data_IF_791416979613
#
_entry.id   IF_791416979613
#
_cell.length_a   1.000
_cell.length_b   1.000
_cell.length_c   1.000
_cell.angle_alpha   90.00
_cell.angle_beta   90.00
_cell.angle_gamma   90.00
#
_symmetry.space_group_name_H-M   'P 1'
#
loop_
_entity.id
_entity.type
_entity.pdbx_description
1 polymer ?
#
# COMPACT_ATOMS: atom_id res chain seq x y z
N UNK A 1 -22.70 0.23 10.37
CA UNK A 1 -22.58 1.59 10.04
C UNK A 1 -24.48 2.03 10.04
N UNK A 2 -24.44 2.70 10.29
CA UNK A 2 -26.09 3.48 10.69
C UNK A 2 -25.95 4.27 9.35
N UNK A 3 -27.12 3.96 8.34
CA UNK A 3 -27.08 5.12 7.15
C UNK A 3 -28.40 5.29 6.96
N UNK A 4 -28.48 6.73 7.24
CA UNK A 4 -29.76 7.86 7.33
C UNK A 4 -30.06 8.42 6.16
N UNK A 5 -31.13 8.36 4.94
CA UNK A 5 -31.15 9.14 4.19
C UNK A 5 -30.75 10.45 4.58
N UNK A 6 -29.67 11.63 4.01
CA UNK A 6 -29.43 12.77 4.09
C UNK A 6 -28.54 13.13 5.55
N UNK A 7 -28.15 11.93 5.85
CA UNK A 7 -27.39 12.23 7.09
C UNK A 7 -25.91 11.45 6.93
N UNK A 8 -24.74 11.74 7.05
CA UNK A 8 -23.03 11.27 7.30
C UNK A 8 -23.31 9.68 7.64
N UNK A 9 -22.89 9.02 7.70
CA UNK A 9 -22.95 7.44 7.78
C UNK A 9 -22.29 7.07 8.82
N UNK A 10 -22.57 6.92 9.64
CA UNK A 10 -22.27 7.05 11.27
C UNK A 10 -21.92 5.33 11.66
N UNK A 11 -20.39 5.32 12.24
CA UNK A 11 -20.10 3.90 12.87
C UNK A 11 -20.64 3.60 14.19
N UNK A 12 -21.33 2.57 14.51
CA UNK A 12 -21.17 2.00 15.47
C UNK A 12 -19.93 1.67 16.34
N UNK A 13 -19.32 2.08 17.08
CA UNK A 13 -17.94 1.23 17.57
C UNK A 13 -18.18 0.02 18.67
N UNK A 14 -19.15 -0.26 19.15
CA UNK A 14 -19.34 -1.84 19.22
C UNK A 14 -19.74 -2.89 18.50
N UNK A 15 -20.16 -2.52 17.02
CA UNK A 15 -20.28 -3.10 15.95
C UNK A 15 -18.91 -3.73 15.12
N UNK A 16 -18.07 -2.23 15.15
CA UNK A 16 -16.87 -2.12 14.25
C UNK A 16 -15.75 -3.37 14.43
N UNK A 17 -15.69 -4.32 13.49
CA UNK A 17 -14.58 -5.43 13.03
C UNK A 17 -13.31 -4.62 13.38
N UNK A 18 -12.94 -3.36 12.82
CA UNK A 18 -11.65 -2.70 12.83
C UNK A 18 -10.96 -3.57 11.40
N UNK A 19 -11.70 -3.92 10.27
CA UNK A 19 -11.47 -4.20 8.79
C UNK A 19 -11.01 -3.34 8.11
N UNK A 20 -11.56 -1.98 8.08
CA UNK A 20 -11.33 -0.74 7.75
C UNK A 20 -11.73 -0.75 6.25
N UNK A 21 -12.80 -1.64 5.68
CA UNK A 21 -12.95 -1.90 4.67
C UNK A 21 -14.08 -1.06 4.46
N UNK A 22 -14.43 0.07 5.03
CA UNK A 22 -15.68 1.16 4.71
C UNK A 22 -14.64 2.70 4.79
N UNK A 23 -13.53 2.31 5.25
CA UNK A 23 -12.41 3.72 5.09
C UNK A 23 -12.00 3.77 4.10
N UNK A 24 -11.87 2.65 3.71
CA UNK A 24 -11.02 2.71 2.44
C UNK A 24 -12.24 2.72 1.14
N UNK A 25 -13.47 2.63 0.76
CA UNK A 25 -14.15 2.46 0.02
C UNK A 25 -14.97 3.90 0.57
N UNK A 26 -14.61 4.72 1.41
CA UNK A 26 -15.66 5.43 1.45
C UNK A 26 -15.48 6.95 0.27
N UNK A 27 -16.25 7.21 -0.44
CA UNK A 27 -15.81 8.33 -1.46
C UNK A 27 -15.66 9.70 -1.41
N UNK A 28 -16.12 10.04 0.53
CA UNK A 28 -16.18 11.41 0.93
C UNK A 28 -15.41 11.61 1.72
N UNK A 29 -14.27 10.29 2.31
CA UNK A 29 -13.01 10.63 3.57
C UNK A 29 -14.35 10.70 5.03
N UNK A 30 -15.22 10.31 5.17
CA UNK A 30 -16.34 10.44 6.00
C UNK A 30 -16.14 9.65 7.32
N UNK A 31 -15.21 8.54 6.70
CA UNK A 31 -14.99 7.58 8.15
C UNK A 31 -13.32 7.89 8.34
N UNK A 32 -13.09 7.33 9.76
CA UNK A 32 -11.90 7.41 10.04
C UNK A 32 -11.49 5.81 11.28
N UNK A 33 -10.39 4.90 10.68
CA UNK A 33 -10.60 3.66 11.11
C UNK A 33 -9.85 4.19 13.52
N UNK A 34 -10.12 3.17 14.22
CA UNK A 34 -9.18 3.38 15.20
C UNK A 34 -7.68 2.38 15.21
N UNK A 35 -7.06 3.60 15.28
CA UNK A 35 -5.44 2.72 14.81
C UNK A 35 -5.66 2.74 13.21
N UNK A 36 -4.37 2.62 12.59
CA UNK A 36 -4.30 2.54 11.23
C UNK A 36 -4.84 3.76 10.25
N UNK A 37 -4.98 4.97 11.19
CA UNK A 37 -5.56 6.65 10.43
C UNK A 37 -4.53 6.44 9.07
N UNK A 38 -5.14 7.09 8.07
CA UNK A 38 -4.59 7.56 7.11
C UNK A 38 -3.55 8.45 7.24
N UNK A 39 -3.77 9.49 7.93
CA UNK A 39 -2.61 9.93 8.76
C UNK A 39 -1.10 9.20 9.45
N UNK A 40 -1.24 8.63 9.88
CA UNK A 40 -1.02 7.07 10.46
C UNK A 40 -0.01 6.33 9.32
N UNK A 41 -0.47 6.13 8.27
CA UNK A 41 0.01 5.08 7.20
C UNK A 41 0.36 5.87 6.15
N UNK A 42 0.17 7.57 5.87
CA UNK A 42 0.86 8.24 5.20
C UNK A 42 2.28 8.24 5.69
N UNK A 43 2.56 9.00 6.88
CA UNK A 43 3.95 9.44 7.60
C UNK A 43 4.60 7.84 7.44
N UNK A 44 4.35 6.66 7.79
CA UNK A 44 4.84 5.40 7.59
C UNK A 44 5.02 5.56 6.11
N UNK A 45 4.58 5.62 4.98
CA UNK A 45 5.06 5.58 3.71
C UNK A 45 5.62 6.65 2.94
N UNK A 46 5.71 7.73 4.07
CA UNK A 46 7.08 9.02 3.77
C UNK A 46 7.97 8.11 3.84
N UNK A 47 8.21 7.79 5.56
CA UNK A 47 9.12 7.63 6.26
C UNK A 47 10.00 6.16 5.48
N UNK A 48 9.34 5.60 5.12
CA UNK A 48 9.86 4.00 4.82
C UNK A 48 10.06 4.62 2.78
N UNK A 49 9.72 5.28 2.18
CA UNK A 49 10.16 6.07 0.59
C UNK A 49 11.04 7.18 0.83
N UNK A 50 11.58 7.61 2.43
CA UNK A 50 12.27 8.82 2.27
C UNK A 50 13.50 8.74 1.44
N UNK A 51 14.16 7.02 1.09
CA UNK A 51 15.52 7.43 0.82
C UNK A 51 15.73 6.20 -0.75
N UNK A 52 15.86 6.36 -1.76
CA UNK A 52 16.13 5.94 -3.01
C UNK A 52 15.15 5.07 -3.01
N UNK A 53 13.52 5.73 -2.85
CA UNK A 53 12.33 4.69 -3.27
C UNK A 53 11.65 4.23 -4.60
N UNK A 54 13.20 4.57 -5.55
CA UNK A 54 12.75 3.78 -7.30
C UNK A 54 13.81 2.28 -6.64
N UNK A 55 14.03 2.11 -5.87
CA UNK A 55 14.74 0.48 -5.29
C UNK A 55 14.21 -0.22 -4.33
N UNK A 56 13.15 0.59 -4.18
CA UNK A 56 11.80 -0.12 -2.93
C UNK A 56 10.76 -1.17 -3.34
N UNK A 57 10.39 -1.72 -2.60
CA UNK A 57 9.10 -2.24 -3.62
C UNK A 57 8.42 -2.20 -1.60
N UNK A 58 7.54 -1.08 -1.97
CA UNK A 58 6.36 -1.19 -0.90
C UNK A 58 5.43 -2.33 -1.10
N UNK A 59 5.56 -2.64 0.82
CA UNK A 59 5.01 -4.03 0.83
C UNK A 59 3.68 -3.90 2.23
N UNK A 60 2.23 -3.60 1.36
CA UNK A 60 1.25 -3.50 2.51
C UNK A 60 0.90 -4.89 2.64
N UNK A 61 0.62 -5.33 3.92
CA UNK A 61 0.41 -6.75 4.68
C UNK A 61 -0.47 -6.66 5.64
N UNK A 62 -1.83 -7.21 5.18
CA UNK A 62 -2.75 -7.95 6.27
C UNK A 62 -1.76 -8.39 7.46
N UNK A 63 -2.53 -7.59 8.65
CA UNK A 63 -1.60 -8.46 9.89
C UNK A 63 -1.80 -10.02 10.31
N UNK A 64 -3.47 -10.90 9.83
CA UNK A 64 -3.84 -11.57 10.14
C UNK A 64 -3.13 -13.06 9.50
N UNK A 65 -2.31 -12.76 8.45
CA UNK A 65 -2.18 -13.75 7.31
C UNK A 65 -0.98 -13.23 6.99
N UNK A 66 -1.00 -11.88 5.72
CA UNK A 66 0.33 -11.59 4.79
C UNK A 66 1.61 -11.39 5.89
N UNK A 67 1.51 -10.55 7.04
CA UNK A 67 2.23 -10.21 7.75
C UNK A 67 2.64 -11.61 8.84
N UNK A 68 2.08 -12.25 9.23
CA UNK A 68 2.32 -13.45 9.76
C UNK A 68 3.37 -14.30 9.16
N UNK A 69 3.26 -14.24 7.77
CA UNK A 69 3.77 -15.12 6.57
C UNK A 69 5.29 -14.40 6.37
N UNK A 70 5.35 -13.08 6.58
CA UNK A 70 7.32 -12.62 6.73
C UNK A 70 7.44 -12.92 7.93
N UNK A 71 6.87 -12.95 9.06
CA UNK A 71 7.11 -13.03 10.22
C UNK A 71 7.39 -14.62 10.15
N UNK A 72 6.73 -15.93 9.85
CA UNK A 72 7.50 -17.05 9.63
C UNK A 72 8.45 -17.20 8.48
N UNK A 73 8.60 -16.23 7.30
CA UNK A 73 10.15 -16.34 6.42
C UNK A 73 10.79 -15.94 7.40
N UNK A 74 11.30 -15.08 8.36
CA UNK A 74 12.59 -15.10 9.46
C UNK A 74 12.46 -16.04 10.38
N UNK A 75 11.45 -16.68 11.19
CA UNK A 75 11.76 -17.51 11.80
C UNK A 75 12.41 -18.60 11.30
N UNK A 76 11.91 -19.06 9.87
CA UNK A 76 12.04 -20.13 9.59
C UNK A 76 13.62 -19.82 8.26
N UNK A 77 13.81 -18.43 8.41
CA UNK A 77 15.39 -18.17 7.71
C UNK A 77 15.06 -18.15 6.26
N UNK A 78 13.99 -18.32 5.81
CA UNK A 78 14.05 -18.20 4.50
C UNK A 78 14.66 -17.07 3.75
N UNK A 79 15.92 -17.09 3.20
CA UNK A 79 16.27 -15.56 3.10
C UNK A 79 15.62 -15.00 1.72
N UNK A 80 15.73 -13.99 1.60
CA UNK A 80 14.77 -13.06 0.62
C UNK A 80 16.05 -11.30 0.02
N UNK A 81 15.76 -10.81 -0.60
CA UNK A 81 16.62 -9.63 -0.84
C UNK A 81 16.35 -8.49 0.10
N UNK A 82 16.75 -7.35 0.42
CA UNK A 82 16.40 -6.27 1.87
C UNK A 82 16.03 -4.89 0.90
N UNK A 83 14.97 -5.44 -0.21
CA UNK A 83 14.25 -4.67 -0.98
C UNK A 83 13.10 -3.97 -0.79
N UNK A 84 11.92 -5.35 -0.10
CA UNK A 84 10.78 -4.89 0.42
C UNK A 84 10.98 -4.14 1.91
N UNK A 85 10.02 -3.31 1.86
CA UNK A 85 9.75 -2.14 2.69
C UNK A 85 8.27 -2.27 3.57
N UNK A 86 7.97 -3.58 4.13
CA UNK A 86 6.65 -3.63 5.03
C UNK A 86 5.52 -2.90 5.60
N UNK A 87 4.44 -2.35 5.63
CA UNK A 87 3.52 -1.72 6.32
C UNK A 87 2.45 -2.63 6.79
N UNK A 88 2.25 -2.65 7.59
CA UNK A 88 1.43 -3.54 8.42
C UNK A 88 -0.65 -3.02 8.17
N UNK A 89 -1.41 -2.97 8.26
CA UNK A 89 -2.37 -2.87 8.36
C UNK A 89 -3.00 -3.90 8.58
N UNK A 90 -4.46 -3.67 9.55
CA UNK A 90 -5.23 -5.32 10.07
C UNK A 90 -5.94 -6.15 8.79
N UNK A 91 -6.52 -5.23 7.88
CA UNK A 91 -6.60 -6.08 6.94
C UNK A 91 -6.75 -5.63 4.82
N UNK A 92 -6.30 -6.36 4.25
CA UNK A 92 -6.24 -5.93 3.31
C UNK A 92 -7.16 -4.73 2.15
N UNK A 93 -8.83 -5.19 3.02
CA UNK A 93 -9.42 -4.07 3.01
C UNK A 93 -9.39 -2.72 3.29
N UNK A 94 -8.23 -2.79 4.51
CA UNK A 94 -7.92 -0.98 4.60
C UNK A 94 -6.83 -0.43 4.00
N UNK A 95 -6.35 -1.22 3.10
CA UNK A 95 -4.79 -0.63 1.94
C UNK A 95 -6.02 0.06 0.89
N UNK A 96 -6.33 0.95 1.26
CA UNK A 96 -6.96 2.05 0.30
C UNK A 96 -5.61 2.69 -1.28
N UNK A 97 -6.51 2.23 -2.57
CA UNK A 97 -6.11 2.63 -3.24
C UNK A 97 -5.10 3.68 -3.54
N UNK A 98 -5.64 4.79 -2.56
CA UNK A 98 -4.54 6.31 -2.19
C UNK A 98 -3.38 5.94 -1.47
N UNK A 99 -3.08 4.86 -0.96
CA UNK A 99 -2.17 4.33 -0.41
C UNK A 99 -0.78 3.74 -1.42
N UNK A 100 -1.74 3.02 -2.55
CA UNK A 100 -0.83 2.29 -3.39
C UNK A 100 -0.48 3.91 -4.82
N UNK A 101 -1.47 4.88 -4.69
CA UNK A 101 -0.79 6.03 -5.55
C UNK A 101 0.47 6.68 -4.87
N UNK A 102 -0.06 7.30 -3.81
CA UNK A 102 1.13 7.59 -2.63
C UNK A 102 2.51 6.84 -2.71
N UNK A 103 2.58 5.68 -2.75
CA UNK A 103 3.81 4.98 -2.68
C UNK A 103 4.10 5.37 -4.38
N UNK A 104 3.49 5.06 -5.01
CA UNK A 104 4.42 5.62 -6.64
C UNK A 104 4.35 7.14 -6.65
N UNK A 105 3.77 7.94 -6.12
CA UNK A 105 4.02 9.28 -6.40
C UNK A 105 5.02 9.66 -5.02
N UNK A 106 5.85 8.59 -3.86
CA UNK A 106 6.70 8.79 -3.65
C UNK A 106 7.95 8.52 -4.13
N UNK A 107 7.97 7.57 -5.08
CA UNK A 107 8.72 7.28 -6.49
C UNK A 107 9.09 5.53 -5.99
N UNK A 108 8.05 4.92 -5.28
CA UNK A 108 8.50 3.65 -5.10
C UNK A 108 8.81 3.03 -6.53
N UNK A 109 9.53 1.36 -6.46
CA UNK A 109 10.30 1.23 -7.86
C UNK A 109 8.60 0.11 -8.10
N UNK A 110 8.33 -0.44 -6.90
CA UNK A 110 7.10 -1.53 -7.03
C UNK A 110 6.10 -1.71 -5.28
N UNK A 111 5.18 -1.86 -5.99
CA UNK A 111 4.53 -1.85 -4.92
C UNK A 111 3.41 -3.23 -4.38
N UNK A 112 3.96 -3.87 -3.45
CA UNK A 112 3.07 -5.09 -3.21
C UNK A 112 1.80 -4.85 -2.46
N UNK A 113 0.64 -5.22 -2.45
CA UNK A 113 -0.32 -5.65 -1.75
C UNK A 113 -0.76 -6.93 -1.21
N UNK A 114 -0.97 -7.28 0.01
CA UNK A 114 -0.40 -8.89 0.13
C UNK A 114 -2.31 -9.30 1.38
N UNK A 115 -2.70 -10.09 1.69
CA UNK A 115 -3.64 -10.54 2.48
C UNK A 115 -4.01 -11.70 2.71
N UNK A 116 -4.82 -12.52 3.24
CA UNK A 116 -5.37 -13.50 3.38
C UNK A 116 -6.06 -13.88 1.56
N UNK A 117 -5.72 -15.80 2.17
CA UNK A 117 -6.51 -16.39 0.93
C UNK A 117 -8.19 -15.56 0.70
N UNK A 118 -8.84 -16.64 -0.25
CA UNK A 118 -9.92 -15.98 -0.74
C UNK A 118 -11.19 -16.10 0.53
N UNK A 119 -10.77 -17.22 1.24
CA UNK A 119 -11.71 -17.89 2.72
C UNK A 119 -11.07 -17.69 3.53
N UNK A 120 -10.25 -16.81 3.63
CA UNK A 120 -9.06 -17.15 4.75
C UNK A 120 -9.62 -15.59 6.06
N UNK A 121 -10.31 -15.02 5.56
CA UNK A 121 -9.71 -13.70 6.09
C UNK A 121 -10.76 -13.75 7.19
N UNK A 122 -10.09 -12.80 8.66
CA UNK A 122 -9.93 -12.79 9.52
C UNK A 122 -10.96 -12.11 9.99
N UNK A 123 -11.59 -11.17 8.83
CA UNK A 123 -13.06 -10.50 8.74
C UNK A 123 -14.05 -10.72 8.16
N UNK A 124 -13.73 -12.21 7.55
CA UNK A 124 -14.73 -12.91 6.83
C UNK A 124 -15.06 -12.29 5.18
N UNK A 125 -15.21 -10.80 5.32
CA UNK A 125 -15.55 -10.42 3.28
C UNK A 125 -14.12 -9.79 2.94
N UNK A 126 -13.42 -9.06 3.83
CA UNK A 126 -12.46 -7.71 3.97
C UNK A 126 -11.50 -7.92 2.72
N UNK A 127 -10.98 -9.53 2.62
CA UNK A 127 -10.00 -9.83 1.59
C UNK A 127 -11.15 -9.48 0.20
N UNK A 128 -11.68 -10.33 -0.02
CA UNK A 128 -12.95 -9.98 -1.59
C UNK A 128 -13.10 -8.40 -1.98
N UNK A 129 -13.68 -7.95 -0.66
CA UNK A 129 -13.05 -6.27 -1.19
C UNK A 129 -11.44 -5.64 -1.67
N UNK A 130 -10.57 -5.94 -1.24
CA UNK A 130 -9.68 -5.82 -1.60
C UNK A 130 -9.17 -6.12 -2.68
N UNK A 131 -9.50 -7.55 -3.26
CA UNK A 131 -9.57 -8.11 -4.52
C UNK A 131 -9.98 -7.27 -5.41
N UNK A 132 -11.09 -7.28 -5.42
CA UNK A 132 -12.39 -6.34 -6.61
C UNK A 132 -11.70 -5.22 -7.19
N UNK A 133 -11.21 -4.35 -5.65
CA UNK A 133 -10.26 -2.94 -6.03
C UNK A 133 -9.04 -2.81 -6.22
N UNK A 134 -8.28 -3.86 -5.85
CA UNK A 134 -6.88 -4.03 -6.39
C UNK A 134 -6.91 -4.41 -7.89
N UNK A 135 -7.49 -5.59 -8.59
CA UNK A 135 -7.85 -5.91 -9.73
C UNK A 135 -8.21 -4.70 -10.53
N UNK A 136 -9.02 -3.94 -10.51
CA UNK A 136 -8.98 -2.61 -11.41
C UNK A 136 -8.26 -1.86 -11.22
N UNK A 137 -7.62 -1.51 -10.06
CA UNK A 137 -6.52 -0.69 -9.95
C UNK A 137 -5.30 -0.73 -10.57
N UNK A 138 -4.83 -2.31 -10.74
CA UNK A 138 -4.21 -2.82 -11.81
C UNK A 138 -4.41 -2.14 -12.51
N UNK A 139 -5.53 -2.67 -13.80
CA UNK A 139 -5.81 -1.69 -15.20
C UNK A 139 -5.74 -0.20 -15.25
N UNK A 140 -5.89 0.61 -13.96
CA UNK A 140 -5.49 1.82 -13.76
C UNK A 140 -4.35 2.42 -13.68
N UNK A 141 -3.30 1.59 -12.83
CA UNK A 141 -2.28 1.95 -13.30
C UNK A 141 -1.77 2.27 -14.53
N UNK A 142 -1.73 0.64 -15.48
CA UNK A 142 -1.35 0.78 -16.42
C UNK A 142 -1.25 1.74 -17.47
N UNK A 143 -3.02 2.15 -17.55
CA UNK A 143 -3.67 3.38 -18.08
C UNK A 143 -2.76 4.84 -18.03
N UNK A 144 -2.15 4.88 -17.15
CA UNK A 144 -1.46 5.63 -16.47
C UNK A 144 0.21 6.02 -16.66
N UNK A 145 0.50 4.80 -17.09
CA UNK A 145 2.14 4.84 -18.01
C UNK A 145 2.96 4.26 -16.49
N UNK A 146 2.25 3.11 -15.43
CA UNK A 146 3.20 2.83 -14.70
C UNK A 146 3.37 1.41 -15.26
N UNK A 147 4.48 0.80 -15.53
CA UNK A 147 4.84 -0.85 -15.90
C UNK A 147 4.04 -1.69 -15.08
N UNK A 148 2.92 -2.46 -15.77
CA UNK A 148 2.27 -3.24 -14.99
C UNK A 148 3.17 -4.46 -14.16
N UNK A 149 3.86 -5.08 -14.03
CA UNK A 149 5.04 -5.90 -12.85
C UNK A 149 5.36 -5.01 -12.17
N UNK A 150 4.95 -3.71 -11.79
CA UNK A 150 5.30 -2.85 -10.56
C UNK A 150 4.70 -3.00 -9.83
N UNK A 151 2.96 -3.21 -10.00
CA UNK A 151 2.58 -3.10 -9.25
C UNK A 151 1.65 -4.87 -9.11
N UNK A 152 1.86 -5.35 -7.69
CA UNK A 152 1.65 -7.14 -7.80
C UNK A 152 0.45 -6.78 -6.55
N UNK A 153 -0.32 -8.39 -6.64
CA UNK A 153 -1.10 -8.44 -5.79
C UNK A 153 -1.03 -9.94 -4.91
N UNK A 154 -0.87 -10.31 -3.91
CA UNK A 154 -0.90 -11.64 -3.55
C UNK A 154 -0.98 -12.23 -1.96
N UNK A 155 -1.51 -13.23 -2.19
CA UNK A 155 -2.58 -13.94 -1.14
C UNK A 155 -1.43 -14.87 -0.77
N UNK A 156 -1.11 -14.40 0.69
CA UNK A 156 -0.49 -14.79 1.58
C UNK A 156 -0.46 -15.65 2.80
N UNK A 157 -0.73 -16.87 3.27
CA UNK A 157 -1.04 -16.97 4.72
C UNK A 157 -0.20 -16.97 5.81
N UNK A 158 -0.32 -17.14 7.07
CA UNK A 158 0.66 -16.70 8.07
C UNK A 158 1.74 -17.98 7.89
N UNK A 159 1.10 -19.09 7.59
CA UNK A 159 1.93 -20.20 7.02
C UNK A 159 2.82 -20.54 6.18
N UNK A 160 2.57 -19.41 5.19
CA UNK A 160 3.49 -19.90 3.89
C UNK A 160 4.78 -18.59 4.06
N UNK A 161 6.17 -18.69 4.98
CA UNK A 161 6.66 -17.95 4.77
C UNK A 161 7.99 -18.05 3.49
N UNK A 162 7.70 -19.47 3.20
CA UNK A 162 8.38 -19.57 2.02
C UNK A 162 7.84 -19.10 0.27
N UNK A 163 6.56 -18.87 0.53
CA UNK A 163 6.01 -17.95 -0.36
C UNK A 163 6.20 -16.92 -0.64
N UNK A 164 5.72 -15.94 0.79
CA UNK A 164 6.61 -15.15 0.89
C UNK A 164 7.83 -14.53 0.56
N UNK A 165 9.04 -15.28 1.08
CA UNK A 165 9.85 -15.21 0.55
C UNK A 165 10.47 -14.91 -0.83
N UNK A 166 9.72 -16.11 -1.77
CA UNK A 166 9.85 -16.00 -2.73
C UNK A 166 8.96 -15.17 -3.90
N UNK A 167 7.74 -14.40 -3.51
CA UNK A 167 7.02 -13.21 -4.30
C UNK A 167 8.11 -11.82 -3.50
N UNK A 168 8.80 -11.65 -2.55
CA UNK A 168 9.57 -10.79 -2.92
C UNK A 168 11.01 -11.14 -3.58
N UNK A 169 11.92 -12.15 -3.68
CA UNK A 169 12.97 -12.49 -4.68
C UNK A 169 12.30 -12.25 -6.43
N UNK A 170 10.55 -12.59 -7.01
CA UNK A 170 10.70 -12.49 -7.78
C UNK A 170 10.49 -11.41 -8.23
N UNK A 171 10.14 -10.36 -7.21
CA UNK A 171 9.63 -8.90 -6.96
C UNK A 171 11.23 -7.85 -7.46
N UNK A 172 11.99 -8.61 -6.50
CA UNK A 172 13.12 -7.82 -6.27
C UNK A 172 13.82 -8.12 -7.73
N UNK A 173 13.86 -8.97 -8.25
CA UNK A 173 14.65 -9.67 -9.80
C UNK A 173 14.07 -8.71 -10.89
N UNK A 174 12.66 -8.47 -11.03
CA UNK A 174 11.84 -8.04 -11.60
C UNK A 174 12.09 -6.45 -11.63
N UNK A 175 12.74 -5.61 -10.54
CA UNK A 175 13.40 -4.13 -10.36
C UNK A 175 14.44 -3.97 -10.50
N UNK A 176 15.53 -5.20 -10.21
CA UNK A 176 16.84 -4.86 -10.67
C UNK A 176 17.04 -5.13 -11.85
N UNK A 177 15.99 -5.84 -12.98
CA UNK A 177 16.09 -5.36 -14.19
C UNK A 177 15.56 -4.34 -14.90
N UNK A 178 14.57 -3.57 -14.29
CA UNK A 178 14.26 -1.87 -14.61
C UNK A 178 15.65 -1.25 -14.74
N UNK A 179 16.21 -0.04 -15.33
CA UNK A 179 16.38 0.77 -14.94
C UNK A 179 15.78 2.07 -13.97
N UNK A 180 16.91 2.11 -12.87
CA UNK A 180 15.93 3.16 -11.84
C UNK A 180 15.54 4.60 -12.40
N UNK A 181 16.46 5.14 -13.86
CA UNK A 181 15.92 6.29 -14.44
C UNK A 181 14.60 6.06 -15.27
N UNK A 182 14.50 4.86 -15.53
CA UNK A 182 13.14 4.49 -16.41
C UNK A 182 11.96 4.30 -15.05
N UNK A 183 11.91 4.04 -13.91
CA UNK A 183 11.22 4.43 -12.82
C UNK A 183 10.65 5.34 -12.24
N UNK A 184 11.82 6.35 -12.37
CA UNK A 184 11.58 7.69 -12.07
C UNK A 184 10.87 8.35 -13.35
N UNK A 185 11.45 8.42 -14.59
CA UNK A 185 10.23 9.12 -15.26
C UNK A 185 9.01 7.97 -15.26
N UNK A 186 8.83 7.25 -14.76
CA UNK A 186 7.14 6.25 -15.26
C UNK A 186 6.92 7.21 -14.09
N UNK A 187 6.90 6.88 -13.07
CA UNK A 187 6.87 8.23 -11.59
C UNK A 187 5.92 9.35 -11.89
N UNK A 188 7.34 10.12 -12.37
CA UNK A 188 6.84 11.85 -12.98
C UNK A 188 5.85 11.86 -13.53
N UNK A 189 6.05 11.12 -15.26
CA UNK A 189 4.68 10.79 -15.90
C UNK A 189 3.25 10.85 -15.46
N UNK A 190 3.29 9.84 -14.63
CA UNK A 190 2.13 9.40 -14.33
C UNK A 190 1.59 10.82 -12.99
N UNK A 191 2.82 11.62 -12.35
CA UNK A 191 2.33 12.17 -11.58
C UNK A 191 0.76 13.13 -11.39
N UNK A 192 0.74 14.31 -12.50
CA UNK A 192 -0.23 14.41 -12.75
C UNK A 192 -2.11 14.27 -12.02
N UNK A 193 -1.42 12.72 -12.43
CA UNK A 193 -2.53 11.63 -13.06
C UNK A 193 -2.82 11.51 -11.14
N UNK A 194 -1.78 10.97 -10.42
CA UNK A 194 -1.60 10.52 -9.02
C UNK A 194 -2.09 12.08 -8.45
N UNK A 195 -1.76 12.77 -8.58
CA UNK A 195 -1.89 14.14 -7.45
C UNK A 195 -3.62 14.72 -7.88
N UNK A 196 -4.20 14.44 -8.86
CA UNK A 196 -5.45 14.75 -9.06
C UNK A 196 -6.36 13.53 -8.10
N UNK A 197 -5.84 12.16 -8.35
CA UNK A 197 -6.97 10.97 -7.17
C UNK A 197 -6.04 11.34 -5.65
N UNK A 198 -4.96 12.05 -5.44
CA UNK A 198 -4.98 12.36 -4.24
C UNK A 198 -5.51 14.00 -3.62
N UNK A 199 -6.30 14.63 -4.57
CA UNK A 199 -5.77 15.70 -4.18
C UNK A 199 -7.23 16.07 -3.34
N UNK A 200 -8.06 15.09 -2.19
CA UNK A 200 -8.89 15.13 -1.26
C UNK A 200 -8.21 14.70 -0.33
N UNK A 201 -7.32 13.97 -0.18
CA UNK A 201 -5.92 13.93 0.83
C UNK A 201 -5.90 14.85 1.82
N UNK A 202 -5.59 16.24 1.68
CA UNK A 202 -6.21 17.23 2.37
C UNK A 202 -7.23 17.08 4.00
N UNK A 203 -8.58 16.83 3.26
CA UNK A 203 -9.70 16.79 3.69
C UNK A 203 -9.69 15.88 4.86
N UNK A 204 -8.72 14.81 4.49
CA UNK A 204 -8.62 13.75 5.76
C UNK A 204 -8.18 14.00 7.00
N UNK A 205 -8.84 13.53 8.01
CA UNK A 205 -8.23 13.68 9.77
C UNK A 205 -6.81 13.20 9.46
N UNK A 206 -6.32 14.25 9.81
CA UNK A 206 -4.89 14.83 10.21
C UNK A 206 -3.70 14.33 8.88
N UNK A 207 -4.48 14.23 7.66
CA UNK A 207 -3.60 13.76 6.48
C UNK A 207 -2.93 15.14 5.97
N UNK A 208 -3.68 16.31 6.02
CA UNK A 208 -3.02 17.75 5.75
C UNK A 208 -1.56 17.98 6.75
N UNK A 209 -1.28 17.48 8.22
CA UNK A 209 -0.26 17.96 9.22
C UNK A 209 0.49 16.82 9.18
N UNK A 210 0.11 15.69 8.36
CA UNK A 210 1.33 14.38 8.05
C UNK A 210 1.92 14.47 7.14
N UNK A 211 1.38 15.14 5.65
CA UNK A 211 2.27 16.08 4.82
C UNK A 211 3.20 17.05 4.56
N UNK A 212 2.87 17.98 5.93
CA UNK A 212 3.75 18.93 6.13
C UNK A 212 4.99 18.44 7.02
N UNK A 213 4.62 17.62 7.87
CA UNK A 213 5.89 16.48 8.98
C UNK A 213 6.35 15.73 7.56
N UNK A 214 5.85 15.39 7.15
CA UNK A 214 7.03 13.92 6.18
C UNK A 214 6.45 14.92 4.47
N UNK A 215 7.27 15.65 4.34
CA UNK A 215 7.19 16.63 2.93
C UNK A 215 8.22 14.91 2.01
N UNK A 216 7.42 15.39 0.77
CA UNK A 216 8.32 14.73 -0.42
C UNK A 216 9.83 14.73 -0.40
N UNK A 217 10.34 13.54 -0.31
CA UNK A 217 11.87 13.86 -0.88
C UNK A 217 12.04 14.90 -2.07
N UNK A 218 12.78 15.88 -1.52
CA UNK A 218 13.43 16.80 -3.19
C UNK A 218 13.81 15.61 -3.85
N UNK A 219 13.43 15.16 -4.94
CA UNK A 219 13.50 14.71 -6.04
C UNK A 219 15.50 15.64 -6.86
N UNK A 220 16.38 14.99 -5.76
CA UNK A 220 17.48 15.75 -6.07
C UNK A 220 17.97 14.73 -7.28
N UNK A 221 18.80 15.16 -8.25
CA UNK A 221 19.26 14.24 -9.26
C UNK A 221 20.06 13.03 -8.59
N UNK A 222 19.75 11.83 -8.88
CA UNK A 222 20.33 10.67 -8.83
C UNK A 222 22.12 10.55 -8.29
N UNK A 223 22.42 11.25 -7.19
CA UNK A 223 23.81 11.58 -7.13
C UNK A 223 24.34 11.18 -6.22
N UNK A 224 24.97 9.86 -6.90
CA UNK A 224 26.21 8.91 -6.38
C UNK A 224 26.39 8.56 -4.84
N UNK A 225 25.27 7.81 -4.35
CA UNK A 225 25.37 7.10 -3.31
C UNK A 225 25.63 6.06 -3.65
N UNK A 226 26.28 5.69 -4.49
CA UNK A 226 27.44 4.35 -5.29
C UNK A 226 28.60 4.29 -4.32
N UNK A 227 28.88 3.97 -2.82
CA UNK A 227 29.76 3.22 -2.18
C UNK A 227 29.36 1.93 -1.64
#
# INVERSE_FOLDING_TARGET
IIVEPGSAAQIVPASCHGCGACVAECPHNAITQFHFTDAQIIAQIGALMAVQPERKIMAFMCHWCSYGGADNAGSSHFQYPASSRGLRVMCSARMDSDFVFEAFRRGAGMVLVSGCHPQDCHYITGQQHAARRFERLAGTLEKMGISPQRFRVEWISAAEGQKYARVIREMDEALRAMDPAQIAAENQAARAQLDSRLRRWPDVPGVAETLREYPEPTLGPLASLAR
#
